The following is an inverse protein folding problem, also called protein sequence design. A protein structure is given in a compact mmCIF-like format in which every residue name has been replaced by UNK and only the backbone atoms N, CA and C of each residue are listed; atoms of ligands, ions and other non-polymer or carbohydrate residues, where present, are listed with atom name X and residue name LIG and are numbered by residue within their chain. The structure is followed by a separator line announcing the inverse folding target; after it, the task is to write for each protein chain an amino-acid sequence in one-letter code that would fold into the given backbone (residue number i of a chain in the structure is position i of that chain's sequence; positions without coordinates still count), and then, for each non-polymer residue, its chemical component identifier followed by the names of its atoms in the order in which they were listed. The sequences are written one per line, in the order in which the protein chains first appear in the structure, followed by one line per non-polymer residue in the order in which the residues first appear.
data_IF_265635755937
#
_entry.id   IF_265635755937
#
_cell.length_a   1.000
_cell.length_b   1.000
_cell.length_c   1.000
_cell.angle_alpha   90.00
_cell.angle_beta   90.00
_cell.angle_gamma   90.00
#
_symmetry.space_group_name_H-M   'P 1'
#
loop_
_entity.id
_entity.type
_entity.pdbx_description
1 polymer ?
#
# COMPACT_ATOMS: atom_id res chain seq x y z
N UNK A 1 -26.26 -4.57 -24.97
CA UNK A 1 -25.02 -5.62 -25.28
C UNK A 1 -24.48 -6.00 -24.32
N UNK A 2 -24.87 -7.67 -23.67
CA UNK A 2 -24.68 -8.23 -22.87
C UNK A 2 -23.43 -8.95 -23.25
N UNK A 3 -22.18 -8.67 -22.45
CA UNK A 3 -20.68 -9.52 -22.50
C UNK A 3 -21.14 -10.68 -21.67
N UNK A 4 -20.62 -11.61 -22.01
CA UNK A 4 -20.87 -12.99 -21.16
C UNK A 4 -19.45 -13.12 -20.42
N UNK A 5 -19.56 -13.62 -19.11
CA UNK A 5 -18.36 -13.81 -18.24
C UNK A 5 -17.13 -14.91 -18.91
N UNK A 6 -17.70 -15.35 -20.05
CA UNK A 6 -16.70 -16.07 -20.72
C UNK A 6 -16.20 -15.40 -21.82
N UNK A 7 -16.31 -14.38 -22.05
CA UNK A 7 -16.12 -13.60 -23.42
C UNK A 7 -15.33 -12.30 -22.76
N UNK A 8 -15.36 -11.95 -21.50
CA UNK A 8 -14.69 -11.15 -21.21
C UNK A 8 -13.24 -11.79 -20.56
N UNK A 9 -13.05 -13.47 -20.38
CA UNK A 9 -12.09 -14.40 -19.83
C UNK A 9 -11.34 -14.41 -21.49
N UNK A 10 -11.76 -14.62 -22.76
CA UNK A 10 -11.44 -15.09 -23.69
C UNK A 10 -11.15 -13.80 -24.30
N UNK A 11 -10.92 -12.33 -24.12
CA UNK A 11 -10.55 -11.36 -24.88
C UNK A 11 -9.22 -10.92 -25.05
N UNK A 12 -8.84 -10.86 -26.53
CA UNK A 12 -7.91 -10.74 -26.82
C UNK A 12 -7.78 -9.17 -27.40
N UNK A 13 -6.52 -8.82 -27.17
CA UNK A 13 -6.65 -7.39 -27.48
C UNK A 13 -4.90 -7.26 -27.98
N UNK A 14 -4.74 -6.42 -29.57
CA UNK A 14 -3.60 -6.12 -30.40
C UNK A 14 -2.69 -6.03 -28.80
N UNK A 15 -0.86 -6.43 -29.07
CA UNK A 15 0.10 -5.44 -28.74
C UNK A 15 0.69 -4.41 -29.67
N UNK A 16 0.64 -3.24 -28.71
CA UNK A 16 1.60 -2.07 -29.85
C UNK A 16 2.90 -1.84 -28.76
N UNK A 17 3.68 -1.25 -29.21
CA UNK A 17 5.15 -0.79 -28.97
C UNK A 17 5.31 -0.02 -27.85
N UNK A 18 4.27 0.48 -27.21
CA UNK A 18 4.04 1.29 -26.04
C UNK A 18 2.29 0.79 -25.52
N UNK A 19 2.07 0.20 -24.65
CA UNK A 19 0.50 -0.31 -24.38
C UNK A 19 0.93 -1.20 -22.78
N UNK A 20 -0.39 -1.86 -22.24
CA UNK A 20 -0.61 -2.54 -21.24
C UNK A 20 0.23 -3.62 -21.30
N UNK A 21 0.79 -3.73 -20.01
CA UNK A 21 1.08 -5.52 -20.00
C UNK A 21 0.23 -6.60 -19.76
N UNK A 22 0.76 -7.53 -20.97
CA UNK A 22 -0.49 -8.41 -21.40
C UNK A 22 -0.86 -9.61 -19.93
N UNK A 23 0.03 -9.36 -18.96
CA UNK A 23 -0.28 -10.48 -17.76
C UNK A 23 -1.06 -9.79 -17.10
N UNK A 24 -0.99 -8.40 -17.26
CA UNK A 24 -1.83 -7.52 -15.75
C UNK A 24 -3.46 -7.40 -16.29
N UNK A 25 -3.73 -7.41 -17.63
CA UNK A 25 -4.75 -7.26 -18.42
C UNK A 25 -5.54 -8.65 -17.75
N UNK A 26 -4.56 -9.88 -18.21
CA UNK A 26 -5.27 -10.99 -18.09
C UNK A 26 -5.92 -11.70 -16.70
N UNK A 27 -4.81 -11.24 -16.02
CA UNK A 27 -5.42 -10.37 -14.32
C UNK A 27 -6.75 -9.83 -13.84
N UNK A 28 -6.48 -8.69 -14.22
CA UNK A 28 -7.72 -7.75 -14.58
C UNK A 28 -8.86 -8.93 -15.31
N UNK A 29 -9.47 -9.10 -16.60
CA UNK A 29 -10.00 -9.84 -17.23
C UNK A 29 -10.83 -10.81 -16.55
N UNK A 30 -9.44 -11.41 -15.83
CA UNK A 30 -10.00 -12.73 -15.06
C UNK A 30 -11.10 -12.28 -13.29
N UNK A 31 -10.66 -10.89 -12.46
CA UNK A 31 -11.05 -10.41 -11.75
C UNK A 31 -12.50 -9.57 -12.47
N UNK A 32 -12.63 -9.17 -13.51
CA UNK A 32 -14.02 -8.24 -13.77
C UNK A 32 -14.90 -9.88 -14.66
N UNK A 33 -14.41 -10.90 -14.72
CA UNK A 33 -15.44 -11.90 -15.24
C UNK A 33 -15.91 -12.78 -14.04
N UNK A 34 -14.71 -12.39 -12.84
CA UNK A 34 -14.93 -13.07 -11.68
C UNK A 34 -16.78 -12.14 -10.83
N UNK A 35 -16.62 -10.91 -11.62
CA UNK A 35 -17.31 -9.91 -10.55
C UNK A 35 -18.49 -9.80 -11.39
N UNK A 36 -18.07 -9.93 -13.04
CA UNK A 36 -19.56 -10.10 -13.76
C UNK A 36 -20.43 -11.21 -13.40
N UNK A 37 -19.98 -12.36 -13.08
CA UNK A 37 -20.59 -13.48 -12.83
C UNK A 37 -21.26 -13.70 -11.11
N UNK A 38 -20.55 -12.89 -10.03
CA UNK A 38 -21.16 -12.25 -8.60
C UNK A 38 -22.22 -11.43 -8.98
N UNK A 39 -22.26 -10.81 -9.69
CA UNK A 39 -23.45 -9.55 -9.83
C UNK A 39 -24.13 -10.10 -10.80
N UNK A 40 -24.22 -11.06 -11.85
CA UNK A 40 -25.22 -11.78 -12.70
C UNK A 40 -26.31 -12.52 -11.75
N UNK A 41 -25.24 -13.45 -10.54
CA UNK A 41 -25.49 -14.78 -9.71
C UNK A 41 -26.77 -13.45 -8.81
N UNK A 42 -26.31 -12.90 -8.47
CA UNK A 42 -26.96 -11.88 -7.25
C UNK A 42 -28.17 -11.29 -7.80
N UNK A 43 -28.15 -10.64 -9.05
CA UNK A 43 -28.99 -10.78 -10.01
C UNK A 43 -30.44 -11.41 -9.91
N UNK A 44 -30.09 -12.48 -10.54
CA UNK A 44 -30.83 -13.75 -10.36
C UNK A 44 -31.60 -14.77 -9.64
N UNK A 45 -30.60 -14.27 -8.20
CA UNK A 45 -30.86 -14.34 -7.12
C UNK A 45 -32.45 -13.43 -6.08
N UNK A 46 -31.92 -12.35 -6.94
CA UNK A 46 -33.10 -11.01 -6.16
C UNK A 46 -34.54 -10.98 -7.43
N UNK A 47 -33.76 -11.45 -8.68
CA UNK A 47 -35.42 -11.79 -9.14
C UNK A 47 -35.69 -13.17 -8.71
N UNK A 48 -35.31 -13.80 -8.26
CA UNK A 48 -36.02 -15.01 -7.70
C UNK A 48 -36.83 -14.56 -6.77
N UNK A 49 -35.82 -14.54 -5.51
CA UNK A 49 -36.23 -13.58 -4.17
C UNK A 49 -37.96 -12.52 -4.23
N UNK A 50 -37.67 -11.31 -5.62
CA UNK A 50 -38.51 -10.76 -6.04
C UNK A 50 -39.89 -11.68 -6.37
N UNK A 51 -39.72 -12.93 -7.65
CA UNK A 51 -41.05 -13.54 -7.83
C UNK A 51 -41.57 -14.44 -6.34
N UNK A 52 -40.58 -14.73 -5.53
CA UNK A 52 -40.97 -15.47 -4.18
C UNK A 52 -42.03 -14.34 -3.35
N UNK A 53 -41.49 -13.44 -3.12
CA UNK A 53 -42.34 -12.04 -2.59
C UNK A 53 -43.77 -11.98 -3.22
N UNK A 54 -43.68 -11.60 -4.77
CA UNK A 54 -45.12 -11.56 -5.27
C UNK A 54 -45.52 -12.63 -5.30
N UNK A 55 -45.67 -13.79 -5.46
CA UNK A 55 -46.28 -14.77 -4.81
C UNK A 55 -46.57 -15.08 -3.66
N UNK A 56 -46.07 -14.68 -2.50
CA UNK A 56 -46.80 -14.63 -1.21
C UNK A 56 -47.25 -13.79 -1.18
N UNK A 57 -47.52 -12.85 -1.61
CA UNK A 57 -48.04 -11.42 -1.49
C UNK A 57 -49.72 -11.71 -2.17
N UNK A 58 -49.62 -12.72 -3.47
CA UNK A 58 -51.01 -13.15 -4.09
C UNK A 58 -51.72 -13.96 -3.40
N UNK A 59 -50.64 -15.07 -2.09
CA UNK A 59 -51.41 -15.81 -1.36
C UNK A 59 -52.09 -15.08 -0.55
N UNK A 60 -52.19 -14.38 0.29
CA UNK A 60 -51.93 -12.95 1.55
C UNK A 60 -53.85 -12.60 0.84
N UNK A 61 -53.30 -12.11 -0.35
CA UNK A 61 -54.69 -11.41 -0.78
C UNK A 61 -55.54 -12.44 -1.63
N UNK A 62 -55.51 -13.45 -1.31
CA UNK A 62 -56.20 -14.46 -1.64
C UNK A 62 -57.25 -14.83 -0.85
N UNK A 63 -56.38 -15.06 0.40
CA UNK A 63 -56.99 -15.77 1.75
C UNK A 63 -57.93 -14.66 2.29
N UNK A 64 -57.75 -13.44 1.83
CA UNK A 64 -58.42 -12.00 2.29
C UNK A 64 -59.75 -11.93 1.50
N UNK A 65 -59.47 -12.40 0.23
CA UNK A 65 -60.88 -12.23 -0.60
C UNK A 65 -61.93 -13.39 -0.35
N UNK A 66 -61.12 -14.32 1.03
CA UNK A 66 -62.47 -15.49 0.81
C UNK A 66 -62.88 -15.31 2.36
N UNK A 67 -62.75 -14.41 2.96
CA UNK A 67 -63.09 -14.20 4.00
C UNK A 67 -65.09 -13.31 4.18
N UNK A 68 -65.72 -13.81 5.02
CA UNK A 68 -67.22 -13.49 4.63
C UNK A 68 -67.36 -12.56 5.12
N UNK A 69 -68.17 -11.30 4.56
CA UNK A 69 -68.39 -9.87 5.23
C UNK A 69 -68.91 -9.75 5.98
N UNK A 70 -68.96 -9.35 7.47
CA UNK A 70 -70.05 -8.55 7.92
C UNK A 70 -70.45 -7.59 7.65
N UNK A 71 -71.86 -7.27 7.65
CA UNK A 71 -72.75 -5.99 7.22
C UNK A 71 -72.26 -4.76 8.07
N UNK A 72 -72.16 -3.14 7.77
CA UNK A 72 -71.38 -2.17 8.25
C UNK A 72 -72.17 -1.37 9.04
N UNK A 73 -71.99 -1.00 10.30
CA UNK A 73 -71.99 0.08 11.02
C UNK A 73 -70.76 0.99 10.61
N UNK A 74 -71.43 2.26 9.97
CA UNK A 74 -69.82 3.61 9.58
C UNK A 74 -69.70 4.24 11.14
N UNK A 75 -70.04 4.35 12.11
CA UNK A 75 -69.10 4.92 12.72
C UNK A 75 -68.24 4.19 13.95
N UNK A 76 -68.51 2.78 14.09
CA UNK A 76 -67.76 2.11 14.44
C UNK A 76 -66.33 1.45 13.63
N UNK A 77 -66.51 1.65 12.07
CA UNK A 77 -65.97 1.65 10.96
C UNK A 77 -64.70 2.94 11.50
N UNK A 78 -65.22 4.21 11.19
CA UNK A 78 -63.73 5.54 11.53
C UNK A 78 -63.17 5.02 12.75
N UNK A 79 -63.76 4.73 14.02
CA UNK A 79 -63.47 4.47 14.97
C UNK A 79 -61.78 3.50 14.88
N UNK A 80 -62.47 2.55 14.58
CA UNK A 80 -61.68 1.29 14.23
C UNK A 80 -60.50 1.87 12.95
N UNK A 81 -60.83 2.75 12.28
CA UNK A 81 -59.69 2.65 10.59
C UNK A 81 -59.27 3.71 11.68
N UNK A 82 -59.29 4.67 12.99
CA UNK A 82 -58.23 5.43 13.70
C UNK A 82 -57.19 4.73 14.49
N UNK A 83 -57.81 3.72 14.98
CA UNK A 83 -57.01 2.97 16.01
C UNK A 83 -55.91 1.90 15.09
N UNK A 84 -56.69 1.61 14.06
CA UNK A 84 -55.27 0.85 12.74
C UNK A 84 -54.61 1.95 12.31
N UNK A 85 -54.78 3.50 11.61
CA UNK A 85 -53.68 4.10 11.28
C UNK A 85 -52.41 4.16 12.62
N UNK A 86 -53.04 4.45 13.84
CA UNK A 86 -52.25 4.61 15.18
C UNK A 86 -51.78 3.22 15.38
N UNK A 87 -52.14 1.94 15.30
CA UNK A 87 -50.99 0.81 15.30
C UNK A 87 -50.20 0.68 14.32
N UNK A 88 -50.74 0.79 12.93
CA UNK A 88 -49.65 1.06 11.47
C UNK A 88 -48.58 2.02 12.03
N UNK A 89 -48.66 3.09 11.79
CA UNK A 89 -47.98 3.99 12.55
C UNK A 89 -46.74 3.74 13.91
N UNK A 90 -47.15 3.35 14.33
CA UNK A 90 -46.39 2.91 15.52
C UNK A 90 -45.84 1.52 15.31
N UNK A 91 -46.30 0.69 14.43
CA UNK A 91 -45.41 -0.05 13.72
C UNK A 91 -44.67 0.24 12.69
N UNK A 92 -44.45 1.14 11.77
CA UNK A 92 -43.53 2.13 10.92
C UNK A 92 -42.72 3.01 11.54
N UNK A 93 -42.48 3.32 12.76
CA UNK A 93 -42.14 4.04 13.45
C UNK A 93 -41.02 2.94 14.41
N UNK A 94 -41.14 1.73 14.81
CA UNK A 94 -40.25 0.99 15.48
C UNK A 94 -39.47 0.42 14.05
N UNK A 95 -40.23 -0.03 13.08
CA UNK A 95 -39.65 -0.16 12.29
C UNK A 95 -38.30 0.57 11.34
N UNK A 96 -38.90 1.66 11.35
CA UNK A 96 -37.61 2.84 11.66
C UNK A 96 -36.64 3.22 12.12
N UNK A 97 -36.86 2.57 13.39
CA UNK A 97 -35.87 2.90 14.40
C UNK A 97 -34.95 1.70 14.41
N UNK A 98 -35.72 0.60 13.94
CA UNK A 98 -35.10 -0.79 13.73
C UNK A 98 -34.08 -0.67 13.32
N UNK A 99 -34.21 0.01 11.30
CA UNK A 99 -33.17 -0.17 10.55
C UNK A 99 -32.65 0.89 10.48
N UNK A 100 -32.50 1.60 11.45
CA UNK A 100 -31.57 2.70 11.88
C UNK A 100 -30.81 2.37 12.50
N UNK A 101 -31.21 1.28 13.72
CA UNK A 101 -30.14 0.66 14.73
C UNK A 101 -29.29 0.01 13.86
N UNK A 102 -30.01 -0.93 12.95
CA UNK A 102 -29.68 -1.81 11.93
C UNK A 102 -28.33 -1.11 10.94
N UNK A 103 -28.56 -0.04 9.90
CA UNK A 103 -28.08 0.80 9.98
C UNK A 103 -26.17 1.41 10.56
N UNK A 104 -26.69 1.55 11.28
CA UNK A 104 -25.58 2.33 12.74
C UNK A 104 -24.58 1.17 12.56
N UNK A 105 -25.23 -0.18 13.12
CA UNK A 105 -24.00 -1.39 13.24
C UNK A 105 -23.64 -1.87 12.46
N UNK A 106 -24.53 -1.71 10.86
CA UNK A 106 -23.62 -2.08 10.03
C UNK A 106 -22.43 -0.95 9.34
N UNK A 107 -22.85 0.38 9.89
CA UNK A 107 -21.88 1.38 9.32
C UNK A 107 -20.42 1.07 10.17
N UNK A 108 -20.81 0.65 11.57
CA UNK A 108 -19.66 0.77 12.86
C UNK A 108 -18.75 -0.73 11.82
N UNK A 109 -19.29 -2.00 11.83
CA UNK A 109 -18.97 -2.71 11.35
C UNK A 109 -17.53 -2.52 10.31
N UNK A 110 -18.21 -1.67 9.03
CA UNK A 110 -18.00 -1.92 8.03
C UNK A 110 -16.58 -0.69 8.56
N UNK A 111 -16.87 0.68 9.26
CA UNK A 111 -15.51 1.31 9.55
C UNK A 111 -14.48 0.41 10.37
N UNK A 112 -15.20 -0.47 11.37
CA UNK A 112 -13.51 -1.61 11.93
C UNK A 112 -13.18 -2.65 10.78
N UNK A 113 -13.78 -2.70 10.31
CA UNK A 113 -13.02 -3.16 8.40
C UNK A 113 -12.34 -2.93 7.83
N UNK A 114 -12.56 -1.38 7.91
CA UNK A 114 -11.69 -0.77 7.03
C UNK A 114 -10.45 -0.31 7.75
N UNK A 115 -10.81 0.15 9.15
CA UNK A 115 -9.77 0.42 9.36
C UNK A 115 -8.75 -0.53 10.09
N UNK A 116 -9.33 -2.00 10.13
CA UNK A 116 -8.42 -3.32 10.11
C UNK A 116 -7.28 -3.54 8.58
N UNK A 117 -8.00 -2.83 7.87
CA UNK A 117 -7.29 -3.09 6.46
C UNK A 117 -6.52 -2.76 6.32
N UNK A 118 -6.85 -1.11 6.70
CA UNK A 118 -6.00 -0.04 6.74
C UNK A 118 -4.67 -0.55 7.57
N UNK A 119 -4.51 -0.66 8.85
CA UNK A 119 -4.00 -1.00 9.56
C UNK A 119 -2.86 -2.51 9.08
N UNK A 120 -3.33 -3.53 7.90
CA UNK A 120 -2.89 -4.21 7.73
C UNK A 120 -2.12 -4.12 6.12
N UNK A 121 -2.62 -3.34 5.32
CA UNK A 121 -2.44 -2.72 4.48
C UNK A 121 -0.83 -1.66 4.46
N UNK A 122 -0.76 -0.78 5.78
CA UNK A 122 -0.02 0.14 6.44
C UNK A 122 0.93 -0.99 7.21
N UNK A 123 0.66 -2.19 7.79
CA UNK A 123 2.15 -2.70 8.20
C UNK A 123 3.08 -3.58 7.19
N UNK A 124 2.05 -4.19 5.79
CA UNK A 124 2.86 -4.89 4.82
C UNK A 124 3.14 -3.86 4.21
N UNK A 125 2.91 -2.78 3.66
CA UNK A 125 4.16 -1.58 3.07
C UNK A 125 4.66 -0.80 4.05
N UNK A 126 4.75 -1.01 5.19
CA UNK A 126 5.96 -0.61 6.23
C UNK A 126 7.09 -1.74 5.78
N UNK A 127 6.57 -3.21 6.07
CA UNK A 127 7.66 -4.15 6.09
C UNK A 127 8.50 -4.17 4.53
N UNK A 128 7.78 -3.73 3.66
CA UNK A 128 8.00 -4.02 2.02
C UNK A 128 9.47 -2.44 2.23
N UNK A 129 9.23 -1.75 2.66
CA UNK A 129 9.63 -0.34 2.60
C UNK A 129 10.98 -0.72 3.68
N UNK A 130 11.21 -1.45 4.94
CA UNK A 130 11.97 -1.84 5.40
C UNK A 130 12.91 -2.75 4.77
N UNK A 131 12.01 -3.92 3.66
CA UNK A 131 12.79 -4.82 3.05
C UNK A 131 13.80 -4.05 1.91
N UNK A 132 13.42 -3.04 1.64
CA UNK A 132 14.27 -2.44 0.68
C UNK A 132 15.30 -1.52 1.08
N UNK A 133 15.02 -0.67 2.33
CA UNK A 133 16.13 -0.49 2.80
C UNK A 133 16.96 -1.36 3.32
N UNK A 134 16.77 -2.57 3.98
CA UNK A 134 17.73 -3.64 3.96
C UNK A 134 18.39 -4.15 2.49
N UNK A 135 17.86 -3.93 1.87
CA UNK A 135 18.34 -4.84 -0.08
C UNK A 135 19.63 -3.21 -0.08
N UNK A 136 19.19 -2.22 -0.23
CA UNK A 136 20.12 -1.44 0.08
C UNK A 136 20.91 -1.26 0.50
N UNK A 137 21.14 -1.03 1.86
CA UNK A 137 22.62 -1.21 2.81
C UNK A 137 22.80 -2.05 2.33
N UNK A 138 22.33 -3.54 2.02
CA UNK A 138 23.40 -4.82 1.89
C UNK A 138 24.03 -4.64 0.64
N UNK A 139 23.10 -4.04 -0.29
CA UNK A 139 24.14 -3.62 -1.63
C UNK A 139 24.99 -2.42 -1.36
N UNK A 140 24.96 -1.58 -0.51
CA UNK A 140 25.93 -0.40 -0.42
C UNK A 140 27.36 -1.19 0.44
N UNK A 141 27.06 -2.08 1.22
CA UNK A 141 27.58 -2.52 2.04
C UNK A 141 28.78 -3.52 1.37
N UNK A 142 28.22 -4.03 0.34
CA UNK A 142 28.72 -4.67 -0.85
C UNK A 142 29.72 -3.61 -1.47
N UNK A 143 29.09 -3.28 -2.35
CA UNK A 143 29.79 -2.55 -2.88
C UNK A 143 31.35 -1.24 -2.24
N UNK A 144 30.81 -1.15 -0.89
CA UNK A 144 31.91 -0.62 -0.55
C UNK A 144 33.67 -1.61 -0.38
N UNK A 145 32.95 -2.48 0.10
CA UNK A 145 34.23 -3.63 0.27
C UNK A 145 34.63 -3.80 -0.96
N UNK A 146 33.81 -4.28 -2.23
CA UNK A 146 34.78 -3.92 -3.36
C UNK A 146 35.10 -2.88 -3.70
N UNK A 147 35.10 -1.48 -3.34
CA UNK A 147 35.93 -0.80 -3.65
C UNK A 147 37.20 -0.48 -2.61
N UNK A 148 37.28 -1.01 -1.71
CA UNK A 148 38.05 -1.36 -0.91
C UNK A 148 39.09 -2.54 -1.17
N UNK A 149 38.42 -3.65 -1.46
CA UNK A 149 39.40 -4.58 -2.28
C UNK A 149 39.95 -4.01 -3.28
N UNK A 150 39.37 -3.24 -4.57
CA UNK A 150 39.88 -2.59 -5.59
C UNK A 150 41.20 -1.92 -4.82
N UNK A 151 41.06 -0.99 -4.46
CA UNK A 151 42.12 -0.02 -3.65
C UNK A 151 43.10 -0.47 -3.37
N UNK A 152 42.47 -1.61 -2.57
CA UNK A 152 44.40 -2.85 -2.09
C UNK A 152 45.05 -2.94 -3.28
N UNK A 153 43.91 -3.64 -4.19
CA UNK A 153 44.40 -4.52 -4.87
C UNK A 153 45.83 -3.68 -5.78
N UNK A 154 44.78 -2.61 -6.39
CA UNK A 154 45.83 -1.24 -7.15
C UNK A 154 47.12 -0.66 -5.86
N UNK A 155 46.64 -0.55 -4.93
CA UNK A 155 48.15 -0.26 -3.90
C UNK A 155 48.93 -1.73 -4.12
N UNK A 156 48.57 -2.73 -4.13
CA UNK A 156 49.77 -4.08 -4.19
C UNK A 156 50.28 -4.15 -5.61
N UNK A 157 49.59 -3.46 -6.96
CA UNK A 157 49.84 -3.80 -8.09
C UNK A 157 51.33 -2.96 -8.06
N UNK A 158 50.63 -1.85 -7.56
CA UNK A 158 52.09 -0.49 -7.66
C UNK A 158 53.02 -0.47 -6.75
N UNK A 159 52.64 -1.53 -5.60
CA UNK A 159 53.89 -1.98 -4.83
C UNK A 159 54.97 -3.01 -5.61
N UNK A 160 54.27 -4.28 -6.47
CA UNK A 160 54.63 -4.98 -7.46
C UNK A 160 55.48 -4.41 -8.22
N UNK A 161 55.14 -3.23 -8.70
CA UNK A 161 55.58 -2.61 -9.93
C UNK A 161 56.75 -1.67 -9.53
N UNK A 162 56.69 -0.67 -8.30
CA UNK A 162 57.74 -0.64 -7.63
C UNK A 162 59.06 -1.59 -7.67
N UNK A 163 58.64 -2.36 -6.73
CA UNK A 163 59.99 -3.66 -6.48
C UNK A 163 60.55 -4.32 -7.49
N UNK A 164 59.51 -4.66 -8.66
CA UNK A 164 60.38 -5.07 -10.12
C UNK A 164 61.11 -4.28 -10.51
N UNK A 165 60.71 -2.80 -10.90
CA UNK A 165 61.59 -1.25 -11.25
C UNK A 165 62.70 -1.41 -10.47
N UNK A 166 62.65 -1.65 -9.73
CA UNK A 166 63.92 -1.03 -7.82
C UNK A 166 64.77 -2.52 -8.52
N UNK A 167 64.09 -3.91 -8.55
CA UNK A 167 65.08 -4.80 -9.42
C UNK A 167 65.72 -4.28 -10.80
N UNK A 168 65.11 -3.87 -11.28
CA UNK A 168 65.92 -3.97 -12.25
C UNK A 168 67.03 -3.06 -12.48
N UNK A 169 66.60 -1.85 -11.45
CA UNK A 169 67.88 -1.05 -11.30
C UNK A 169 68.78 -2.00 -10.80
N UNK A 170 68.70 -2.28 -9.58
CA UNK A 170 69.44 -3.45 -9.30
C UNK A 170 70.20 -4.00 -10.13
N UNK A 171 69.55 -4.83 -10.84
CA UNK A 171 70.59 -5.42 -12.35
C UNK A 171 71.40 -4.76 -13.17
N UNK A 172 70.74 -3.91 -13.38
CA UNK A 172 71.71 -2.50 -14.26
C UNK A 172 72.42 -1.72 -13.80
N UNK A 173 72.87 -1.62 -12.51
CA UNK A 173 73.74 -0.94 -11.88
C UNK A 173 74.91 -2.00 -11.33
N UNK A 174 74.95 -3.18 -11.07
CA UNK A 174 75.34 -4.45 -10.85
C UNK A 174 76.26 -5.32 -12.07
N UNK A 175 76.43 -4.96 -13.06
CA UNK A 175 76.89 -5.58 -14.20
C UNK A 175 77.83 -4.28 -14.76
N UNK A 176 78.81 -4.33 -14.50
CA UNK A 176 79.99 -3.11 -15.04
C UNK A 176 80.07 -3.13 -16.63
N UNK A 177 79.62 -2.02 -17.18
CA UNK A 177 79.71 -1.98 -18.40
C UNK A 177 77.72 -1.69 -19.00
N UNK A 178 77.24 -1.88 -18.25
CA UNK A 178 75.13 -1.96 -18.46
C UNK A 178 74.94 -3.31 -18.90
N UNK A 179 73.61 -3.15 -19.45
CA UNK A 179 72.97 -4.50 -20.25
C UNK A 179 73.85 -4.92 -21.60
N UNK A 180 74.62 -4.36 -21.95
CA UNK A 180 75.35 -4.59 -23.00
C UNK A 180 74.43 -4.58 -23.81
N UNK A 181 74.58 -4.03 -25.44
CA UNK A 181 73.72 -4.34 -26.56
C UNK A 181 73.28 -5.95 -26.48
N UNK A 182 71.82 -6.11 -25.63
CA UNK A 182 71.29 -7.21 -25.73
C UNK A 182 70.79 -7.30 -26.75
N UNK A 183 71.31 -8.01 -27.83
CA UNK A 183 70.50 -8.63 -29.29
C UNK A 183 69.19 -8.93 -29.29
N UNK A 184 68.34 -8.14 -29.86
CA UNK A 184 66.69 -7.96 -29.45
C UNK A 184 66.61 -9.76 -29.91
N UNK A 185 65.75 -10.40 -28.98
CA UNK A 185 65.42 -11.67 -29.43
C UNK A 185 65.24 -12.08 -31.00
N UNK A 186 65.66 -12.48 -31.73
CA UNK A 186 64.96 -12.89 -32.99
C UNK A 186 64.05 -13.31 -33.21
N UNK A 187 62.51 -12.48 -32.95
CA UNK A 187 61.17 -12.70 -33.38
C UNK A 187 61.38 -13.95 -34.24
N UNK A 188 61.12 -15.23 -34.45
CA UNK A 188 61.48 -16.41 -35.27
C UNK A 188 60.28 -15.89 -36.23
N UNK A 189 60.07 -15.47 -36.76
CA UNK A 189 59.24 -15.29 -38.57
C UNK A 189 57.50 -16.15 -37.95
N UNK A 190 57.11 -15.56 -38.56
CA UNK A 190 55.64 -15.03 -38.96
C UNK A 190 55.72 -14.23 -39.92
N UNK A 191 56.29 -14.49 -41.04
CA UNK A 191 56.28 -13.77 -42.49
C UNK A 191 55.03 -14.67 -43.25
N UNK A 192 54.10 -14.51 -43.50
CA UNK A 192 53.30 -14.34 -44.47
C UNK A 192 52.62 -13.74 -45.01
N UNK A 193 53.63 -12.87 -46.11
CA UNK A 193 52.52 -12.56 -47.28
C UNK A 193 52.30 -10.95 -47.19
N UNK A 194 53.25 -10.11 -47.43
CA UNK A 194 52.74 -9.10 -48.35
C UNK A 194 52.67 -9.31 -49.95
N UNK A 195 51.63 -9.28 -50.35
CA UNK A 195 51.32 -9.03 -52.11
C UNK A 195 50.54 -7.26 -51.78
N UNK A 196 51.52 -6.46 -52.15
CA UNK A 196 51.54 -5.07 -52.75
C UNK A 196 50.65 -5.26 -53.98
N UNK A 197 49.55 -4.46 -54.16
CA UNK A 197 49.83 -3.83 -55.46
C UNK A 197 48.70 -2.35 -55.67
N UNK A 198 48.81 -1.36 -56.10
CA UNK A 198 48.93 -0.05 -56.02
C UNK A 198 47.95 0.67 -56.61
N UNK A 199 46.84 1.63 -55.84
CA UNK A 199 45.80 2.13 -56.99
C UNK A 199 45.46 3.23 -55.60
N UNK A 200 46.56 4.80 -55.89
CA UNK A 200 45.98 5.89 -55.39
C UNK A 200 45.10 6.58 -55.98
N UNK A 201 44.09 7.50 -55.88
CA UNK A 201 43.15 8.33 -56.33
C UNK A 201 41.94 7.80 -56.54
N UNK A 202 41.09 8.02 -56.26
CA UNK A 202 39.78 8.80 -56.46
C UNK A 202 38.70 9.30 -55.47
N UNK A 203 38.88 10.28 -54.99
CA UNK A 203 37.73 11.28 -54.15
C UNK A 203 37.09 11.33 -55.29
N UNK A 204 35.74 10.87 -54.89
CA UNK A 204 34.58 11.94 -55.16
C UNK A 204 33.43 11.05 -54.32
N UNK A 205 32.74 11.93 -53.56
CA UNK A 205 31.67 11.65 -52.88
C UNK A 205 30.31 11.19 -53.59
N UNK A 206 29.54 10.31 -52.96
CA UNK A 206 27.69 10.16 -52.96
C UNK A 206 27.27 9.60 -51.98
N UNK A 207 26.39 10.32 -51.09
CA UNK A 207 25.54 9.86 -50.55
C UNK A 207 24.33 8.36 -50.69
N UNK A 208 23.73 7.76 -50.16
CA UNK A 208 22.92 7.20 -49.88
C UNK A 208 22.53 5.34 -49.27
N UNK A 209 21.68 5.40 -47.96
CA UNK A 209 21.16 4.03 -47.75
C UNK A 209 22.02 2.89 -47.59
N UNK A 210 21.72 2.75 -45.99
CA UNK A 210 22.28 1.52 -45.39
C UNK A 210 20.50 1.10 -44.60
N UNK A 211 20.19 -0.06 -45.66
CA UNK A 211 19.60 -0.34 -45.25
C UNK A 211 19.72 -2.25 -45.21
N UNK A 212 19.42 -2.81 -44.11
CA UNK A 212 19.95 -4.25 -43.79
C UNK A 212 19.89 -4.86 -42.75
N UNK A 213 18.64 -5.78 -42.72
CA UNK A 213 17.95 -6.10 -41.88
C UNK A 213 19.18 -7.47 -41.57
N UNK A 214 19.05 -8.42 -40.08
CA UNK A 214 19.55 -9.16 -40.58
C UNK A 214 19.16 -9.64 -39.04
N UNK A 215 18.15 -10.93 -38.95
CA UNK A 215 17.59 -11.56 -38.17
C UNK A 215 18.85 -12.39 -37.94
N UNK A 216 19.06 -12.84 -36.61
CA UNK A 216 19.61 -14.11 -35.61
C UNK A 216 19.00 -14.34 -34.83
N UNK A 217 18.36 -15.37 -34.76
CA UNK A 217 17.73 -16.81 -33.74
C UNK A 217 19.01 -16.64 -33.09
N UNK A 218 18.77 -17.17 -31.38
CA UNK A 218 19.95 -18.22 -30.68
C UNK A 218 18.85 -18.07 -29.27
N UNK A 219 18.13 -19.33 -29.75
CA UNK A 219 17.85 -20.01 -28.39
C UNK A 219 18.97 -21.09 -27.73
N UNK A 220 18.87 -20.81 -26.79
CA UNK A 220 19.35 -21.68 -25.62
C UNK A 220 18.79 -21.51 -24.35
N UNK A 221 18.28 -22.65 -23.61
CA UNK A 221 17.72 -22.88 -22.90
C UNK A 221 18.52 -22.93 -21.51
N UNK A 222 17.76 -22.80 -20.08
CA UNK A 222 17.78 -22.98 -18.46
C UNK A 222 18.55 -22.23 -17.59
N UNK A 223 17.34 -21.53 -16.96
CA UNK A 223 17.07 -22.17 -15.37
C UNK A 223 16.07 -21.16 -14.50
N UNK A 224 15.68 -21.70 -13.64
CA UNK A 224 14.62 -21.06 -12.89
C UNK A 224 15.24 -20.62 -11.68
N UNK A 225 15.52 -19.00 -12.04
CA UNK A 225 15.29 -18.36 -10.45
C UNK A 225 14.60 -17.15 -9.97
N UNK A 226 13.62 -17.08 -9.20
CA UNK A 226 12.26 -16.41 -8.54
C UNK A 226 13.22 -15.17 -8.05
N UNK A 227 12.49 -14.35 -7.89
CA UNK A 227 12.32 -13.09 -7.45
C UNK A 227 11.91 -11.67 -8.10
N UNK A 228 10.94 -10.75 -7.96
CA UNK A 228 9.62 -10.29 -7.41
C UNK A 228 10.75 -9.12 -6.37
N UNK A 229 10.06 -7.70 -7.66
CA UNK A 229 10.58 -6.67 -7.35
C UNK A 229 10.90 -5.50 -8.59
N UNK A 230 9.95 -4.81 -8.86
CA UNK A 230 9.48 -3.67 -7.94
C UNK A 230 10.06 -2.42 -8.61
N UNK A 231 8.95 -1.44 -9.52
CA UNK A 231 9.25 -0.30 -9.85
C UNK A 231 7.75 0.54 -10.05
N UNK A 232 7.69 1.26 -8.83
CA UNK A 232 6.51 2.10 -8.71
C UNK A 232 7.40 3.84 -8.77
N UNK A 233 7.42 4.62 -9.86
CA UNK A 233 7.47 5.87 -9.66
C UNK A 233 6.05 6.75 -8.93
N UNK A 234 5.90 7.56 -8.26
CA UNK A 234 5.92 8.23 -7.44
C UNK A 234 5.47 9.77 -8.22
N UNK A 235 4.22 10.37 -8.44
CA UNK A 235 4.00 11.77 -8.75
C UNK A 235 2.72 11.93 -8.37
N UNK A 236 2.25 12.61 -7.38
CA UNK A 236 1.60 14.33 -6.82
C UNK A 236 0.66 14.79 -7.60
N UNK A 237 -0.01 15.60 -6.91
CA UNK A 237 -0.79 16.81 -6.89
C UNK A 237 -1.95 16.62 -8.02
N UNK A 238 -3.33 16.64 -7.29
CA UNK A 238 -4.01 17.89 -7.46
C UNK A 238 -4.90 18.24 -6.49
N UNK A 239 -4.57 19.06 -5.34
CA UNK A 239 -6.00 19.55 -4.02
C UNK A 239 -6.78 20.41 -4.44
N UNK A 240 -7.73 19.62 -4.30
CA UNK A 240 -9.06 20.59 -4.26
C UNK A 240 -9.40 21.88 -3.87
N UNK A 241 -9.80 22.25 -4.72
CA UNK A 241 -10.34 24.14 -4.18
C UNK A 241 -11.55 24.08 -4.34
N UNK A 242 -12.11 23.63 -2.74
CA UNK A 242 -13.47 24.28 -2.67
C UNK A 242 -13.75 25.87 -2.32
N UNK A 243 -13.86 26.97 -2.71
CA UNK A 243 -14.24 27.99 -1.38
C UNK A 243 -15.36 28.94 -2.92
N UNK A 244 -16.44 28.67 -2.09
CA UNK A 244 -17.72 29.24 -1.83
C UNK A 244 -17.62 29.84 -1.12
N UNK A 245 -18.31 31.21 -1.26
CA UNK A 245 -18.91 32.66 -0.09
C UNK A 245 -17.81 33.63 -0.50
N UNK A 246 -18.47 35.10 -0.91
CA UNK A 246 -19.95 35.47 -0.23
C UNK A 246 -19.88 37.20 0.53
N UNK A 247 -19.73 38.01 -0.13
CA UNK A 247 -20.10 39.42 0.52
C UNK A 247 -19.46 40.06 1.77
N UNK A 248 -18.94 41.14 1.86
CA UNK A 248 -20.25 42.35 2.48
C UNK A 248 -18.54 43.30 2.94
N UNK A 249 -19.32 44.26 2.31
CA UNK A 249 -18.75 45.79 3.06
C UNK A 249 -17.37 46.32 3.27
N UNK A 250 -17.19 47.52 3.07
CA UNK A 250 -17.19 48.88 4.47
C UNK A 250 -15.22 49.00 4.41
N UNK A 251 -15.58 50.25 3.45
CA UNK A 251 -14.24 51.47 3.34
C UNK A 251 -14.42 51.77 4.69
N UNK A 252 -12.63 51.56 5.15
CA UNK A 252 -12.64 52.95 6.24
C UNK A 252 -10.77 53.57 5.86
N UNK A 253 -10.76 54.56 5.47
CA UNK A 253 -9.58 55.33 5.88
C UNK A 253 -8.21 55.50 6.14
N UNK A 254 -7.39 55.73 5.54
CA UNK A 254 -5.51 55.57 6.35
C UNK A 254 -5.33 56.18 7.31
N UNK A 255 -4.23 55.66 8.42
CA UNK A 255 -3.46 56.65 8.70
C UNK A 255 -1.88 56.37 9.21
N UNK A 256 -0.85 56.97 8.38
CA UNK A 256 0.32 56.95 8.73
C UNK A 256 0.84 57.25 9.70
N UNK A 257 0.94 56.59 10.69
CA UNK A 257 2.08 57.38 11.74
C UNK A 257 3.24 56.57 12.16
N UNK A 258 4.59 57.64 12.10
CA UNK A 258 5.88 57.26 12.40
C UNK A 258 6.18 56.96 14.13
N UNK A 259 7.51 56.51 14.17
CA UNK A 259 8.32 56.96 15.04
C UNK A 259 7.56 56.65 16.62
N UNK A 260 8.70 55.92 17.32
CA UNK A 260 8.82 56.13 18.88
C UNK A 260 9.47 55.05 19.84
N UNK A 261 10.57 55.42 19.75
CA UNK A 261 11.64 54.26 20.58
C UNK A 261 10.93 54.69 21.95
N UNK A 262 10.50 54.06 23.05
CA UNK A 262 10.67 53.94 24.42
C UNK A 262 10.35 52.52 24.90
N UNK A 263 11.60 52.77 25.99
CA UNK A 263 12.27 51.65 26.90
C UNK A 263 11.06 50.98 27.60
N UNK A 264 11.30 49.57 28.49
CA UNK A 264 11.17 48.89 29.71
C UNK A 264 9.70 48.83 29.73
N UNK A 265 9.12 47.36 30.06
CA UNK A 265 9.24 47.05 31.31
C UNK A 265 8.50 45.58 31.25
N UNK A 266 8.43 43.81 31.54
CA UNK A 266 7.72 43.02 31.91
C UNK A 266 6.72 43.45 33.08
N UNK A 267 5.54 42.87 33.12
CA UNK A 267 4.78 42.65 34.24
C UNK A 267 5.02 41.24 34.91
N UNK A 268 5.56 40.76 36.05
CA UNK A 268 5.03 39.56 36.72
C UNK A 268 4.35 40.01 37.91
N UNK A 269 2.84 39.02 38.15
CA UNK A 269 2.51 38.85 38.99
C UNK A 269 1.41 40.12 39.70
N UNK A 270 -0.21 39.47 39.89
CA UNK A 270 -0.83 39.43 41.29
C UNK A 270 -1.42 38.46 41.10
N UNK A 271 -1.57 37.78 42.45
CA UNK A 271 -2.85 37.17 42.95
C UNK A 271 -3.67 37.36 43.34
N UNK A 272 -5.08 37.47 43.61
CA UNK A 272 -6.03 37.38 44.60
C UNK A 272 -7.26 36.54 43.77
N UNK A 273 -7.14 35.54 45.11
CA UNK A 273 -8.14 35.17 46.47
C UNK A 273 -9.16 35.41 46.45
N UNK A 274 -10.24 34.76 46.48
CA UNK A 274 -11.83 34.57 47.22
C UNK A 274 -12.25 33.27 47.08
N UNK A 275 -12.01 32.87 48.34
CA UNK A 275 -13.34 32.52 49.40
C UNK A 275 -13.67 31.68 49.07
N UNK A 276 -13.69 30.14 50.34
CA UNK A 276 -14.14 28.65 50.59
C UNK A 276 -16.16 28.89 50.74
N UNK A 277 -16.65 27.60 50.67
CA UNK A 277 -17.73 27.51 51.20
C UNK A 277 -17.22 26.61 52.76
N UNK A 278 -18.09 26.75 53.77
CA UNK A 278 -17.48 26.46 55.25
C UNK A 278 -18.48 24.70 54.81
N UNK A 279 -17.22 23.55 55.57
CA UNK A 279 -18.07 22.55 56.23
C UNK A 279 -18.81 22.26 57.61
N UNK A 280 -19.61 22.04 58.00
CA UNK A 280 -20.02 21.69 59.41
C UNK A 280 -20.85 20.53 59.49
N UNK A 281 -19.75 19.61 59.63
CA UNK A 281 -20.69 18.46 60.94
C UNK A 281 -19.43 17.03 60.92
N UNK A 282 -19.40 17.84 62.26
CA UNK A 282 -17.95 16.19 62.89
C UNK A 282 -18.97 15.76 64.37
N UNK A 283 -18.98 14.97 64.84
CA UNK A 283 -17.31 14.13 64.56
C UNK A 283 -17.43 12.69 65.16
N UNK A 284 -16.21 12.56 65.16
CA UNK A 284 -15.02 11.66 66.20
C UNK A 284 -15.81 9.73 66.13
N UNK A 285 -14.94 8.73 66.67
CA UNK A 285 -15.07 7.16 66.66
C UNK A 285 -15.30 6.58 67.72
N UNK A 286 -15.48 5.53 67.52
CA UNK A 286 -14.81 4.52 68.78
C UNK A 286 -15.26 2.98 68.08
N UNK A 287 -14.13 1.72 68.60
CA UNK A 287 -13.83 0.59 68.60
C UNK A 287 -14.89 0.03 68.33
N UNK A 288 -15.18 -1.52 67.92
CA UNK A 288 -15.18 -2.76 68.61
C UNK A 288 -15.21 -3.73 67.36
N UNK A 289 -13.93 -4.57 67.23
CA UNK A 289 -13.62 -5.89 67.62
C UNK A 289 -14.34 -6.56 66.58
N UNK A 290 -14.06 -7.77 65.28
CA UNK A 290 -13.63 -8.91 65.37
C UNK A 290 -12.64 -9.27 63.87
N UNK A 291 -12.15 -10.85 64.75
CA UNK A 291 -11.02 -11.18 63.86
C UNK A 291 -11.33 -11.67 62.43
N UNK A 292 -10.73 -12.55 61.71
CA UNK A 292 -10.22 -13.55 61.10
C UNK A 292 -8.74 -13.90 60.60
N UNK A 293 -8.01 -14.34 61.06
CA UNK A 293 -6.79 -15.11 60.99
C UNK A 293 -6.67 -15.57 59.61
N UNK A 294 -5.25 -15.83 59.00
CA UNK A 294 -4.71 -16.12 57.41
C UNK A 294 -4.16 -17.94 57.93
N UNK A 295 -4.11 -18.69 57.19
CA UNK A 295 -2.57 -19.59 57.33
C UNK A 295 -3.08 -21.11 57.17
N UNK A 296 -2.49 -21.98 56.54
CA UNK A 296 -2.59 -23.67 56.44
C UNK A 296 -2.50 -24.26 54.93
N UNK A 297 -1.75 -24.36 54.74
CA UNK A 297 -0.90 -25.50 54.00
C UNK A 297 -2.16 -26.92 54.06
N UNK A 298 -2.46 -27.74 53.17
CA UNK A 298 -2.46 -29.37 53.07
C UNK A 298 -2.97 -30.28 51.97
N UNK A 299 -2.02 -30.63 51.40
CA UNK A 299 -2.42 -32.07 50.36
C UNK A 299 -2.88 -32.87 50.36
N UNK A 300 -3.89 -33.73 49.74
CA UNK A 300 -3.51 -35.12 49.98
C UNK A 300 -3.15 -35.78 48.48
N UNK A 301 -2.37 -36.23 48.88
CA UNK A 301 -1.67 -37.74 47.65
C UNK A 301 -3.33 -38.63 48.37
N UNK A 302 -3.46 -39.64 47.28
CA UNK A 302 -3.96 -40.80 47.40
C UNK A 302 -4.23 -41.78 46.46
N UNK A 303 -4.43 -42.33 45.36
CA UNK A 303 -4.62 -43.54 44.90
C UNK A 303 -5.02 -43.31 43.28
N UNK A 304 -4.57 -43.70 42.37
CA UNK A 304 -4.01 -44.74 41.92
C UNK A 304 -5.34 -46.21 41.45
N UNK A 305 -6.50 -46.01 40.38
CA UNK A 305 -5.67 -47.58 39.71
C UNK A 305 -7.11 -47.38 38.71
N UNK A 306 -6.93 -48.85 37.82
CA UNK A 306 -6.16 -48.40 36.00
C UNK A 306 -7.26 -48.88 35.19
N UNK A 307 -6.93 -48.66 33.88
CA UNK A 307 -7.78 -49.60 32.98
C UNK A 307 -8.11 -50.58 33.04
N UNK A 308 -9.49 -50.91 32.28
CA UNK A 308 -9.58 -51.85 31.34
C UNK A 308 -10.37 -51.47 30.13
#
# INVERSE_FOLDING_TARGET
MEMSPNQVRTATFASARKGFDPTEVATFLDRTAEALEAAQNHATAMEARARAAVAKLQELSSNESNRPAPEPDPRANEQAEIESISRALLLAQRAADEAIAEARAEAAQLLEQAREEARTVEAVERDQMRGEVDALVARREFLTSDVEQLENFLLDQRERLRSAASSLIDVAEKVPGGLGYVRPPLLSASDDHAETDPLSERLVLDEAAFDSDSDSDSDSDSASVVNHAGDSDPADDDRDHDASSGQDTGQDTGHEHDGGDAAEALPTIIVSDDHDPVANDDPTPQSSQLRFAPGGDERPDLGRRPGR
#
